data_IF_251520250645
#
_entry.id   IF_251520250645
#
_cell.length_a   1.000
_cell.length_b   1.000
_cell.length_c   1.000
_cell.angle_alpha   90.00
_cell.angle_beta   90.00
_cell.angle_gamma   90.00
#
_symmetry.space_group_name_H-M   'P 1'
#
loop_
_entity.id
_entity.type
_entity.pdbx_description
1 polymer ?
#
# COMPACT_ATOMS: atom_id res chain seq x y z
N UNK A 1 47.15 -17.87 -19.73
CA UNK A 1 47.20 -17.21 -18.07
C UNK A 1 45.26 -16.59 -18.43
N UNK A 2 44.15 -17.27 -17.76
CA UNK A 2 43.03 -16.60 -17.84
C UNK A 2 42.93 -16.21 -16.35
N UNK A 3 42.13 -15.25 -16.54
CA UNK A 3 41.83 -14.29 -15.24
C UNK A 3 40.30 -14.90 -14.92
N UNK A 4 39.84 -15.20 -14.53
CA UNK A 4 38.57 -15.34 -14.01
C UNK A 4 37.70 -13.97 -13.35
N UNK A 5 36.83 -13.40 -14.08
CA UNK A 5 36.13 -12.45 -14.34
C UNK A 5 35.18 -13.09 -13.03
N UNK A 6 35.32 -12.58 -11.65
CA UNK A 6 34.02 -12.80 -10.43
C UNK A 6 33.11 -11.63 -11.01
N UNK A 7 31.57 -11.89 -11.42
CA UNK A 7 30.66 -11.38 -11.47
C UNK A 7 29.87 -11.26 -10.35
N UNK A 8 29.75 -10.52 -8.94
CA UNK A 8 29.70 -10.39 -7.94
C UNK A 8 28.37 -10.23 -7.97
N UNK A 9 27.06 -11.16 -7.97
CA UNK A 9 25.60 -10.72 -8.34
C UNK A 9 25.97 -9.97 -6.44
N UNK A 10 25.03 -8.43 -6.78
CA UNK A 10 24.82 -7.65 -5.72
C UNK A 10 23.31 -8.17 -5.00
N UNK A 11 22.68 -8.32 -4.41
CA UNK A 11 21.32 -8.66 -3.88
C UNK A 11 20.69 -7.36 -4.07
N UNK A 12 19.84 -7.04 -5.11
CA UNK A 12 19.07 -6.07 -4.69
C UNK A 12 18.77 -5.35 -3.51
N UNK A 13 19.14 -4.25 -2.82
CA UNK A 13 18.22 -3.73 -1.75
C UNK A 13 16.79 -3.37 -2.05
N UNK A 14 16.39 -3.94 -1.42
CA UNK A 14 14.48 -3.85 -1.63
C UNK A 14 14.81 -3.23 -0.04
N UNK A 15 14.31 -1.96 0.07
CA UNK A 15 13.64 -0.94 0.80
C UNK A 15 12.75 -2.09 1.63
N UNK A 16 13.10 -2.04 3.47
CA UNK A 16 12.12 -2.43 4.22
C UNK A 16 10.64 -1.16 3.95
N UNK A 17 9.63 -2.30 3.64
CA UNK A 17 8.26 -1.58 3.59
C UNK A 17 7.71 -0.63 4.85
N UNK A 18 7.32 0.72 4.12
CA UNK A 18 6.91 1.57 4.91
C UNK A 18 5.42 1.02 6.12
N UNK A 19 4.78 0.53 5.50
CA UNK A 19 4.04 -0.29 6.62
C UNK A 19 3.46 -1.99 5.89
N UNK A 20 3.70 -3.11 6.91
CA UNK A 20 2.84 -3.86 6.19
C UNK A 20 2.30 -4.98 7.29
N UNK A 21 1.38 -5.85 6.85
CA UNK A 21 0.64 -7.16 7.11
C UNK A 21 0.43 -8.14 6.64
N UNK A 22 0.77 -9.64 6.89
CA UNK A 22 0.87 -10.43 6.35
C UNK A 22 0.16 -11.16 6.90
N UNK A 23 -0.44 -11.46 8.33
CA UNK A 23 -1.41 -11.76 9.19
C UNK A 23 -0.88 -13.51 9.23
N UNK A 24 0.13 -13.36 9.39
CA UNK A 24 0.61 -14.85 9.88
C UNK A 24 0.53 -15.37 11.45
N UNK A 25 0.54 -14.35 12.03
CA UNK A 25 0.34 -14.26 14.17
C UNK A 25 -0.69 -13.64 14.14
N UNK A 26 -1.43 -12.45 13.45
CA UNK A 26 -2.60 -12.33 14.28
C UNK A 26 -3.82 -11.34 13.14
N UNK A 27 -4.62 -10.45 13.65
CA UNK A 27 -5.16 -9.62 12.83
C UNK A 27 -4.13 -8.35 12.53
N UNK A 28 -2.82 -8.50 13.16
CA UNK A 28 -1.91 -6.87 13.38
C UNK A 28 -2.97 -5.43 13.33
N UNK A 29 -3.63 -5.76 13.84
CA UNK A 29 -5.04 -4.98 14.83
C UNK A 29 -5.79 -4.12 13.77
N UNK A 30 -5.90 -4.73 12.42
CA UNK A 30 -7.14 -4.42 11.57
C UNK A 30 -8.66 -4.37 11.78
N UNK A 31 -9.44 -3.46 11.66
CA UNK A 31 -10.52 -3.47 11.89
C UNK A 31 -11.72 -3.93 10.88
N UNK A 32 -13.11 -4.13 11.03
CA UNK A 32 -13.98 -4.10 9.78
C UNK A 32 -14.94 -2.99 10.33
N UNK A 33 -14.90 -1.81 9.16
CA UNK A 33 -16.05 -0.76 9.64
C UNK A 33 -16.84 -0.80 8.31
N UNK A 34 -17.98 -0.11 8.39
CA UNK A 34 -19.07 -0.05 7.28
C UNK A 34 -19.22 1.70 6.86
N UNK A 35 -20.07 1.75 6.20
CA UNK A 35 -20.50 3.05 5.48
C UNK A 35 -21.95 3.24 6.67
N UNK A 36 -22.53 2.72 7.17
CA UNK A 36 -23.37 3.12 7.99
C UNK A 36 -23.04 2.85 9.63
N UNK A 37 -21.70 3.06 10.27
CA UNK A 37 -21.26 3.07 11.39
C UNK A 37 -20.92 2.15 12.01
N UNK A 38 -20.86 0.42 11.78
CA UNK A 38 -20.04 -0.80 11.98
C UNK A 38 -18.56 -0.12 12.32
N UNK A 39 -18.40 -0.36 13.76
CA UNK A 39 -16.53 -1.05 14.00
C UNK A 39 -16.72 -1.74 14.78
N UNK A 40 -15.67 -2.33 14.37
CA UNK A 40 -15.35 -4.00 15.21
C UNK A 40 -13.65 -4.87 14.49
N UNK A 41 -13.16 -5.30 15.14
CA UNK A 41 -11.86 -5.91 15.12
C UNK A 41 -12.50 -7.08 13.88
N UNK A 42 -11.75 -7.64 13.14
CA UNK A 42 -11.42 -8.62 11.61
C UNK A 42 -10.94 -9.70 12.55
N UNK A 43 -12.05 -11.07 11.55
CA UNK A 43 -11.78 -11.96 12.29
C UNK A 43 -10.35 -12.42 11.75
N UNK A 44 -9.46 -13.07 12.56
CA UNK A 44 -8.39 -13.76 12.08
C UNK A 44 -8.41 -15.50 11.56
N UNK A 45 -7.45 -15.66 10.75
CA UNK A 45 -6.81 -17.83 10.52
C UNK A 45 -5.65 -17.52 10.58
N UNK A 46 -5.14 -18.11 10.98
CA UNK A 46 -3.61 -19.17 11.04
C UNK A 46 -3.51 -19.91 9.61
N UNK A 47 -4.80 -20.22 8.99
CA UNK A 47 -4.41 -20.38 7.69
C UNK A 47 -5.69 -20.22 6.62
N UNK A 48 -5.20 -20.58 4.95
CA UNK A 48 -6.09 -19.93 4.56
C UNK A 48 -5.66 -18.48 3.54
N UNK A 49 -4.65 -18.07 4.01
CA UNK A 49 -4.15 -17.22 3.18
C UNK A 49 -3.26 -17.77 1.77
N UNK A 50 -2.37 -16.67 1.03
CA UNK A 50 -1.55 -16.73 0.39
C UNK A 50 -0.11 -16.39 0.62
N UNK A 51 0.71 -17.53 1.12
CA UNK A 51 0.55 -18.24 2.16
C UNK A 51 0.02 -17.81 3.17
N UNK A 52 -0.28 -18.87 4.25
CA UNK A 52 -0.67 -18.65 5.61
C UNK A 52 -1.87 -18.12 6.19
N UNK A 53 -1.37 -17.13 7.25
CA UNK A 53 -2.96 -16.51 7.82
C UNK A 53 -3.72 -15.46 6.80
N UNK A 54 -4.92 -14.68 7.49
CA UNK A 54 -5.36 -14.04 6.53
C UNK A 54 -6.23 -13.23 7.74
N UNK A 55 -6.67 -12.30 7.43
CA UNK A 55 -8.22 -11.66 8.03
C UNK A 55 -9.15 -11.49 6.86
N UNK A 56 -10.38 -11.81 7.24
CA UNK A 56 -11.87 -11.90 6.60
C UNK A 56 -12.80 -11.20 7.94
N UNK A 57 -13.86 -11.02 7.10
CA UNK A 57 -15.35 -10.66 7.85
C UNK A 57 -16.13 -11.07 6.87
N UNK A 58 -17.49 -10.90 7.80
CA UNK A 58 -18.81 -11.27 7.24
C UNK A 58 -19.47 -9.56 6.86
N UNK A 59 -20.25 -9.53 5.80
CA UNK A 59 -20.83 -8.39 5.84
C UNK A 59 -21.55 -7.97 7.14
N UNK A 60 -21.60 -6.53 8.33
CA UNK A 60 -21.95 -7.13 9.77
C UNK A 60 -23.60 -6.09 9.39
N UNK A 61 -23.51 -5.19 8.22
CA UNK A 61 -24.77 -4.44 8.01
C UNK A 61 -25.39 -4.07 6.75
N UNK A 62 -26.42 -3.30 7.01
CA UNK A 62 -26.83 -2.76 5.60
C UNK A 62 -26.14 -1.74 4.18
N UNK A 63 -25.06 -1.37 5.15
CA UNK A 63 -24.30 -0.05 4.73
C UNK A 63 -22.65 -1.13 3.76
N UNK A 64 -22.09 -0.41 2.76
CA UNK A 64 -20.30 -1.12 2.75
C UNK A 64 -19.56 -1.68 3.41
N UNK A 65 -18.88 -2.85 3.44
CA UNK A 65 -17.74 -2.91 4.57
C UNK A 65 -16.49 -2.84 3.76
N UNK A 66 -15.99 -2.55 5.04
CA UNK A 66 -14.16 -2.69 4.24
C UNK A 66 -13.34 -2.77 5.74
N UNK A 67 -11.63 -3.14 5.14
CA UNK A 67 -10.81 -3.41 6.13
C UNK A 67 -10.49 -2.01 6.47
N UNK A 68 -10.29 -1.47 8.01
CA UNK A 68 -9.35 -0.04 8.14
C UNK A 68 -8.10 -0.69 8.58
N UNK A 69 -7.17 0.25 7.91
CA UNK A 69 -5.83 -0.11 8.48
C UNK A 69 -5.56 0.28 10.46
N UNK A 70 -4.69 -0.50 10.73
CA UNK A 70 -4.04 0.09 11.82
C UNK A 70 -3.53 1.14 11.58
N UNK A 71 -2.53 1.89 13.09
CA UNK A 71 -2.05 3.01 13.29
C UNK A 71 -0.77 2.44 12.60
N UNK A 72 -0.31 1.14 12.31
CA UNK A 72 1.10 1.28 11.70
C UNK A 72 0.99 1.22 9.74
N UNK A 73 -0.27 1.40 9.69
CA UNK A 73 -0.71 2.32 8.15
C UNK A 73 -0.78 3.51 8.17
N UNK A 74 -0.89 3.94 9.04
CA UNK A 74 -1.15 5.75 9.26
C UNK A 74 0.05 6.82 9.82
N UNK A 75 -0.52 8.10 9.91
CA UNK A 75 0.59 9.34 9.98
C UNK A 75 1.34 9.72 8.88
N UNK A 76 2.51 9.61 8.91
CA UNK A 76 3.54 10.19 8.28
C UNK A 76 4.02 9.04 7.28
N UNK A 77 3.27 8.91 6.04
CA UNK A 77 3.68 7.73 4.59
C UNK A 77 4.17 8.94 4.31
N UNK A 78 4.92 9.64 3.79
CA UNK A 78 5.15 9.99 2.70
C UNK A 78 6.25 9.86 2.14
N UNK A 79 6.93 8.42 2.67
CA UNK A 79 7.43 7.32 1.91
C UNK A 79 6.88 6.71 0.75
N UNK A 80 6.16 6.61 0.21
CA UNK A 80 5.12 5.95 -0.06
C UNK A 80 4.78 6.48 -1.61
N UNK A 81 5.10 8.30 -1.36
CA UNK A 81 4.42 9.01 -2.76
C UNK A 81 5.46 8.63 -3.48
N UNK A 82 4.79 7.54 -5.00
CA UNK A 82 5.37 7.17 -6.39
C UNK A 82 5.30 6.25 -6.22
N UNK A 83 4.91 5.52 -5.14
CA UNK A 83 5.05 3.85 -4.74
C UNK A 83 3.48 3.26 -4.61
N UNK A 84 3.46 1.88 -4.58
CA UNK A 84 1.94 1.14 -4.67
C UNK A 84 2.12 0.68 -3.32
N UNK A 85 0.72 1.03 -2.63
CA UNK A 85 -0.22 0.02 -1.52
C UNK A 85 -0.43 -1.23 -2.60
N UNK A 86 0.25 -2.36 -2.13
CA UNK A 86 -0.40 -3.96 -2.62
C UNK A 86 -0.89 -4.78 -1.30
N UNK A 87 -1.83 -5.08 -2.01
CA UNK A 87 -3.03 -6.51 -1.16
C UNK A 87 -3.38 -7.32 -2.12
N UNK A 88 -3.49 -8.70 -1.45
CA UNK A 88 -4.31 -9.95 -2.01
C UNK A 88 -5.64 -9.88 -1.22
N UNK A 89 -6.74 -10.02 -2.05
CA UNK A 89 -8.46 -10.20 -1.50
C UNK A 89 -8.55 -11.11 -2.43
N UNK A 90 -9.70 -11.53 -1.39
CA UNK A 90 -10.36 -12.68 -1.85
C UNK A 90 -11.90 -13.00 -1.76
N UNK A 91 -13.14 -12.79 -2.34
CA UNK A 91 -14.30 -12.53 -2.07
C UNK A 91 -14.57 -14.34 -2.35
N UNK A 92 -15.50 -15.02 -1.05
CA UNK A 92 -16.07 -16.03 -0.69
C UNK A 92 -17.62 -16.56 -1.68
N UNK A 93 -18.30 -15.49 -2.18
CA UNK A 93 -19.47 -15.45 -3.19
C UNK A 93 -18.98 -14.71 -4.20
N UNK A 94 -19.69 -15.32 -5.13
CA UNK A 94 -19.52 -14.39 -6.87
C UNK A 94 -19.70 -13.25 -7.01
N UNK A 95 -18.82 -12.32 -6.91
CA UNK A 95 -19.01 -10.67 -6.96
C UNK A 95 -20.27 -10.57 -7.72
N UNK A 96 -21.24 -9.43 -7.15
CA UNK A 96 -22.04 -8.62 -8.33
C UNK A 96 -22.29 -7.15 -8.16
N UNK A 97 -20.92 -6.54 -7.86
CA UNK A 97 -20.79 -5.51 -7.22
C UNK A 97 -19.92 -4.80 -8.11
N UNK A 98 -20.00 -3.84 -9.10
CA UNK A 98 -19.05 -3.62 -10.24
C UNK A 98 -17.41 -2.81 -9.57
N UNK A 99 -17.89 -2.51 -8.25
CA UNK A 99 -17.02 -1.35 -7.89
C UNK A 99 -16.18 -1.48 -6.66
N UNK A 100 -14.59 -1.46 -6.44
CA UNK A 100 -14.15 -2.04 -5.69
C UNK A 100 -12.92 -0.33 -5.37
N UNK A 101 -12.58 -0.19 -4.33
CA UNK A 101 -11.65 0.98 -4.33
C UNK A 101 -10.94 0.79 -2.59
N UNK A 102 -10.30 1.54 -2.47
CA UNK A 102 -9.08 2.14 -1.49
C UNK A 102 -9.29 3.53 -0.96
N UNK A 103 -10.16 3.88 0.27
CA UNK A 103 -9.94 5.44 0.54
C UNK A 103 -8.89 5.50 1.57
N UNK A 104 -8.67 7.16 1.85
CA UNK A 104 -7.53 7.56 2.10
C UNK A 104 -7.79 8.52 2.50
N UNK A 105 -8.07 9.27 4.27
CA UNK A 105 -8.11 10.54 4.73
C UNK A 105 -6.98 11.25 5.39
N UNK A 106 -6.61 12.56 5.28
CA UNK A 106 -5.87 13.15 6.13
C UNK A 106 -6.43 14.01 7.13
N UNK A 107 -5.96 13.99 8.10
CA UNK A 107 -6.19 14.89 9.35
C UNK A 107 -6.34 15.98 9.31
N UNK A 108 -6.57 17.00 7.64
CA UNK A 108 -7.15 17.96 7.25
C UNK A 108 -8.60 17.86 6.87
N UNK A 109 -9.06 16.55 6.85
CA UNK A 109 -10.41 16.09 6.19
C UNK A 109 -10.58 15.73 5.01
N UNK A 110 -9.55 16.14 3.96
CA UNK A 110 -9.84 15.60 3.07
C UNK A 110 -9.78 14.21 2.15
N UNK A 111 -10.53 13.47 1.94
CA UNK A 111 -10.83 12.43 1.64
C UNK A 111 -10.64 11.86 0.15
N UNK A 112 -9.43 10.73 -0.27
CA UNK A 112 -9.39 10.68 -1.70
C UNK A 112 -9.82 8.76 -2.22
N UNK A 113 -10.37 8.75 -2.65
CA UNK A 113 -10.74 7.21 -2.83
C UNK A 113 -10.17 6.85 -4.56
N UNK A 114 -9.74 5.64 -4.83
CA UNK A 114 -9.14 5.35 -5.82
C UNK A 114 -9.36 3.97 -6.40
N UNK A 115 -10.22 3.75 -7.34
CA UNK A 115 -11.12 2.40 -7.65
C UNK A 115 -9.97 1.36 -7.98
N UNK A 116 -10.56 -0.18 -7.79
CA UNK A 116 -9.16 -1.10 -8.43
C UNK A 116 -10.17 -2.40 -8.87
N UNK A 117 -9.85 -2.73 -9.82
CA UNK A 117 -10.38 -4.37 -10.47
C UNK A 117 -11.25 -5.39 -8.98
N UNK A 118 -12.72 -5.20 -9.30
CA UNK A 118 -13.70 -5.94 -8.42
C UNK A 118 -13.30 -7.66 -8.21
N UNK A 119 -12.71 -8.72 -7.70
CA UNK A 119 -12.33 -10.10 -7.68
C UNK A 119 -13.93 -10.20 -8.51
N UNK A 120 -13.44 -10.98 -9.20
CA UNK A 120 -13.91 -11.93 -10.70
C UNK A 120 -13.94 -13.89 -10.12
N UNK A 121 -13.20 -14.36 -9.02
CA UNK A 121 -13.69 -15.56 -8.86
C UNK A 121 -13.56 -15.71 -7.11
N UNK A 122 -14.50 -16.96 -6.96
CA UNK A 122 -14.14 -17.08 -5.40
C UNK A 122 -13.34 -17.93 -4.97
N UNK A 123 -12.93 -17.50 -3.48
CA UNK A 123 -12.55 -18.15 -2.33
C UNK A 123 -12.42 -19.71 -3.14
N UNK A 124 -10.96 -20.06 -2.90
CA UNK A 124 -9.70 -20.08 -2.40
C UNK A 124 -8.45 -19.29 -3.59
N UNK A 125 -9.54 -18.76 -4.77
CA UNK A 125 -8.54 -17.45 -5.68
C UNK A 125 -8.26 -16.44 -4.85
N UNK A 126 -6.91 -15.70 -5.07
CA UNK A 126 -6.68 -14.47 -4.41
C UNK A 126 -6.59 -13.69 -5.47
N UNK A 127 -6.50 -12.13 -5.33
CA UNK A 127 -6.40 -11.52 -6.65
C UNK A 127 -5.78 -10.60 -6.43
N UNK A 128 -4.25 -10.29 -6.62
CA UNK A 128 -3.56 -9.28 -6.24
C UNK A 128 -3.89 -7.90 -6.75
N UNK A 129 -3.77 -6.93 -5.96
CA UNK A 129 -4.18 -5.48 -6.22
C UNK A 129 -3.23 -4.55 -5.66
N UNK A 130 -2.74 -3.67 -7.00
CA UNK A 130 -2.23 -2.41 -5.88
C UNK A 130 -2.25 -1.11 -7.04
N UNK A 131 -2.24 -0.05 -6.07
CA UNK A 131 -2.59 1.26 -5.83
C UNK A 131 -1.99 2.30 -5.52
N UNK A 132 -1.40 3.16 -6.92
CA UNK A 132 -0.14 3.71 -6.70
C UNK A 132 -0.26 5.01 -5.84
N UNK A 133 0.29 5.32 -4.89
CA UNK A 133 0.13 6.51 -4.28
C UNK A 133 0.63 7.86 -5.06
N UNK A 134 0.08 8.10 -6.09
CA UNK A 134 0.46 9.41 -6.76
C UNK A 134 -0.89 9.71 -7.30
N UNK A 135 -0.80 11.42 -7.61
CA UNK A 135 -2.10 12.23 -7.87
C UNK A 135 -2.91 11.90 -8.96
N UNK A 136 -1.97 11.17 -10.18
CA UNK A 136 -2.38 10.97 -11.41
C UNK A 136 -2.60 9.54 -11.75
N UNK A 137 -2.47 8.21 -10.59
CA UNK A 137 -3.35 7.13 -10.25
C UNK A 137 -4.48 6.99 -10.43
N UNK A 138 -5.00 7.47 -11.18
CA UNK A 138 -6.57 7.45 -10.91
C UNK A 138 -7.36 7.64 -9.33
N UNK A 139 -6.86 8.29 -8.34
CA UNK A 139 -7.34 9.26 -7.38
C UNK A 139 -8.45 10.01 -7.55
N UNK A 140 -9.62 10.15 -6.81
CA UNK A 140 -10.71 11.47 -6.98
C UNK A 140 -10.80 11.90 -5.58
N UNK A 141 -11.09 13.19 -5.57
CA UNK A 141 -11.28 13.64 -3.94
C UNK A 141 -12.99 13.28 -3.81
N UNK A 142 -13.46 12.91 -2.76
CA UNK A 142 -14.57 12.43 -2.28
C UNK A 142 -15.76 14.03 -2.15
N UNK A 143 -15.29 15.16 -2.42
CA UNK A 143 -16.20 15.95 -2.08
C UNK A 143 -16.64 16.14 -3.45
N UNK A 144 -15.78 16.27 -4.77
CA UNK A 144 -16.34 16.91 -5.93
C UNK A 144 -16.19 15.55 -7.34
N UNK A 145 -15.46 14.67 -7.36
CA UNK A 145 -15.14 13.45 -8.04
C UNK A 145 -14.06 14.22 -8.95
N UNK A 146 -13.06 15.26 -8.83
CA UNK A 146 -12.01 15.01 -9.34
C UNK A 146 -10.58 14.65 -8.84
N UNK A 147 -10.20 14.67 -9.94
CA UNK A 147 -8.29 14.32 -9.40
C UNK A 147 -7.66 15.10 -8.34
N UNK A 148 -6.76 15.07 -7.16
CA UNK A 148 -6.53 15.84 -6.43
C UNK A 148 -5.49 16.60 -6.87
N UNK A 149 -4.49 17.67 -6.32
CA UNK A 149 -3.33 18.29 -7.17
C UNK A 149 -1.94 17.59 -6.08
N UNK A 150 -0.67 17.50 -6.28
CA UNK A 150 -0.14 16.63 -5.69
C UNK A 150 0.24 17.31 -4.52
N UNK A 151 0.02 18.53 -4.31
CA UNK A 151 0.05 19.28 -2.96
C UNK A 151 -1.02 18.55 -1.84
N UNK A 152 -2.36 18.31 -2.78
CA UNK A 152 -3.32 17.85 -1.58
C UNK A 152 -3.18 16.39 -1.34
N UNK A 153 -2.25 15.45 -2.49
CA UNK A 153 -1.98 14.35 -2.17
C UNK A 153 -1.24 14.06 -1.49
N UNK A 154 0.21 14.76 -1.62
CA UNK A 154 1.06 14.90 -0.75
C UNK A 154 0.64 15.34 0.96
N UNK A 155 -0.53 16.05 1.27
CA UNK A 155 -0.73 16.43 2.37
C UNK A 155 -1.38 15.52 3.30
N UNK A 156 -2.21 14.42 2.18
CA UNK A 156 -3.06 13.40 2.64
C UNK A 156 -2.26 12.20 3.18
N UNK A 157 -0.66 12.15 2.51
CA UNK A 157 0.01 11.08 3.12
C UNK A 157 0.89 11.62 3.89
N UNK A 158 1.45 12.65 4.13
CA UNK A 158 2.27 13.30 5.39
C UNK A 158 1.33 13.13 6.84
N UNK A 159 0.12 13.01 6.51
CA UNK A 159 -0.76 13.07 7.62
C UNK A 159 -2.10 12.35 7.57
N UNK A 160 -1.99 11.28 7.61
CA UNK A 160 -2.48 10.02 6.92
C UNK A 160 -3.71 9.59 8.36
N UNK A 161 -4.95 9.56 8.21
CA UNK A 161 -5.58 9.80 9.58
C UNK A 161 -6.55 8.10 9.45
N UNK A 162 -6.83 8.04 8.15
CA UNK A 162 -7.26 7.17 7.99
C UNK A 162 -7.25 6.44 6.19
N UNK A 163 -6.86 4.80 6.38
CA UNK A 163 -7.03 4.26 5.24
C UNK A 163 -8.00 3.16 5.12
N UNK A 164 -8.93 2.70 4.36
CA UNK A 164 -9.69 1.51 4.09
C UNK A 164 -9.65 1.15 2.72
N UNK A 165 -10.06 -0.79 2.29
CA UNK A 165 -9.84 -1.56 1.70
C UNK A 165 -11.55 -2.16 1.14
N UNK A 166 -12.28 -1.44 0.60
CA UNK A 166 -13.23 -1.86 0.12
C UNK A 166 -13.09 -3.42 0.34
N UNK A 167 -14.44 -3.81 0.84
CA UNK A 167 -14.88 -5.60 0.80
C UNK A 167 -16.27 -6.07 0.30
N UNK A 168 -16.98 -5.16 0.18
CA UNK A 168 -18.24 -4.92 -0.51
C UNK A 168 -18.21 -5.48 -1.58
N UNK A 169 -18.32 -6.99 -1.99
CA UNK A 169 -18.76 -7.04 -3.48
C UNK A 169 -19.70 -7.99 -4.19
N UNK A 170 -21.04 -8.40 -2.73
CA UNK A 170 -22.24 -8.99 -3.02
C UNK A 170 -23.08 -8.01 -2.48
N UNK A 171 -24.45 -7.67 -3.24
CA UNK A 171 -25.77 -7.37 -2.56
C UNK A 171 -26.06 -7.96 -1.52
N UNK A 172 -26.35 -8.04 -0.51
CA UNK A 172 -26.93 -8.95 0.25
C UNK A 172 -26.41 -9.06 1.62
N UNK A 173 -26.52 -8.11 2.78
CA UNK A 173 -26.83 -8.64 4.48
C UNK A 173 -26.31 -10.60 4.76
N UNK A 174 -25.15 -10.65 5.25
CA UNK A 174 -24.59 -11.37 5.90
C UNK A 174 -24.57 -12.74 4.87
N UNK A 175 -24.56 -12.23 3.59
CA UNK A 175 -24.08 -13.49 2.51
C UNK A 175 -22.47 -13.10 2.19
N UNK A 176 -22.52 -11.42 2.17
CA UNK A 176 -20.73 -10.81 1.67
C UNK A 176 -19.62 -11.54 2.51
N UNK A 177 -18.65 -12.08 2.16
CA UNK A 177 -17.73 -12.84 2.86
C UNK A 177 -16.18 -12.22 2.10
N UNK A 178 -15.57 -11.16 2.65
CA UNK A 178 -14.19 -11.05 2.15
C UNK A 178 -13.00 -11.74 2.90
N UNK A 179 -12.20 -11.83 2.34
CA UNK A 179 -10.93 -12.09 2.84
C UNK A 179 -9.16 -11.31 2.61
N UNK A 180 -8.90 -10.77 3.30
CA UNK A 180 -7.58 -9.68 3.04
C UNK A 180 -6.14 -10.11 3.37
N UNK A 181 -5.30 -10.31 2.19
CA UNK A 181 -4.02 -10.98 2.95
C UNK A 181 -2.64 -10.19 2.37
N UNK A 182 -1.10 -9.94 3.10
CA UNK A 182 -0.36 -9.39 2.17
C UNK A 182 -0.10 -7.78 1.88
N UNK A 183 -0.69 -7.45 2.82
CA UNK A 183 -1.25 -5.60 3.01
C UNK A 183 0.46 -5.44 3.16
N UNK A 184 0.99 -4.31 1.71
CA UNK A 184 2.09 -4.16 1.77
C UNK A 184 2.53 -2.40 1.10
N UNK A 185 2.69 -1.63 2.03
CA UNK A 185 2.67 -0.14 1.62
C UNK A 185 4.73 0.15 1.15
N UNK A 186 5.08 0.02 -0.16
CA UNK A 186 6.29 0.26 -0.26
C UNK A 186 7.19 1.46 -0.55
N UNK A 187 8.14 1.75 0.03
CA UNK A 187 9.13 2.80 0.01
C UNK A 187 9.83 3.11 -1.45
N UNK A 188 9.85 4.44 -1.21
CA UNK A 188 11.19 4.64 -2.55
C UNK A 188 12.56 3.99 -2.58
N UNK A 189 12.92 3.40 -3.40
CA UNK A 189 14.18 2.57 -3.42
C UNK A 189 14.72 3.39 -3.08
N UNK A 190 15.58 2.51 -2.00
CA UNK A 190 16.74 3.96 -1.45
C UNK A 190 18.53 3.94 -2.48
N UNK A 191 17.93 3.70 -3.99
CA UNK A 191 18.76 4.23 -5.11
C UNK A 191 18.84 6.06 -5.18
N UNK A 192 17.67 6.62 -4.31
CA UNK A 192 17.74 7.82 -4.77
C UNK A 192 18.73 8.51 -3.92
N UNK A 193 19.06 7.52 -2.39
CA UNK A 193 20.35 8.08 -1.58
C UNK A 193 21.79 7.62 -1.97
N UNK A 194 21.93 6.53 -2.93
CA UNK A 194 22.80 6.35 -3.53
C UNK A 194 23.25 7.00 -4.76
N UNK A 195 22.23 7.51 -5.41
CA UNK A 195 22.88 8.84 -6.27
C UNK A 195 23.37 10.57 -5.86
N UNK A 196 22.79 10.73 -4.52
CA UNK A 196 23.81 11.91 -3.82
C UNK A 196 24.75 11.56 -3.11
N UNK A 197 25.10 10.21 -2.69
CA UNK A 197 26.55 9.64 -2.53
C UNK A 197 27.57 9.21 -3.35
N UNK A 198 26.71 9.22 -4.56
CA UNK A 198 27.64 9.52 -5.74
C UNK A 198 28.34 10.46 -6.28
N UNK A 199 27.24 11.64 -5.97
CA UNK A 199 27.78 13.19 -6.60
C UNK A 199 28.51 13.57 -5.68
N UNK A 200 28.13 13.16 -4.28
CA UNK A 200 29.09 13.99 -2.99
C UNK A 200 30.66 13.54 -3.52
N UNK A 201 30.94 12.47 -3.71
CA UNK A 201 32.64 11.28 -3.26
C UNK A 201 32.64 11.95 -4.70
N UNK A 202 32.26 12.16 -6.33
CA UNK A 202 32.67 12.95 -7.64
C UNK A 202 33.38 14.32 -7.36
N UNK A 203 32.20 15.01 -6.35
CA UNK A 203 33.18 16.24 -6.57
C UNK A 203 34.26 16.58 -5.51
N UNK A 204 34.11 15.65 -4.30
CA UNK A 204 35.38 15.37 -3.06
C UNK A 204 36.47 15.14 -4.05
N UNK A 205 36.49 13.95 -4.90
CA UNK A 205 37.33 13.43 -5.89
C UNK A 205 38.02 14.62 -6.95
N UNK A 206 37.15 15.49 -7.05
CA UNK A 206 37.88 16.41 -7.88
C UNK A 206 38.42 17.49 -6.81
N UNK A 207 38.02 17.85 -6.34
CA UNK A 207 38.57 19.09 -5.36
C UNK A 207 40.13 18.36 -4.80
N UNK A 208 40.47 17.33 -4.89
CA UNK A 208 41.54 16.94 -4.28
C UNK A 208 42.76 16.94 -5.41
N UNK A 209 42.26 16.64 -6.74
CA UNK A 209 43.25 16.70 -7.79
C UNK A 209 43.45 17.93 -8.19
N UNK A 210 42.65 18.80 -7.86
CA UNK A 210 43.36 20.61 -8.42
C UNK A 210 44.07 20.74 -7.02
N UNK A 211 44.60 20.70 -5.95
CA UNK A 211 45.55 20.83 -4.82
C UNK A 211 46.82 20.20 -5.01
N UNK A 212 46.91 19.71 -6.23
CA UNK A 212 48.18 18.49 -6.42
C UNK A 212 48.92 19.19 -7.63
N UNK A 213 48.94 20.12 -8.20
CA UNK A 213 49.88 20.36 -9.47
C UNK A 213 50.86 21.46 -8.50
N UNK A 214 52.39 20.84 -9.11
CA UNK A 214 53.29 21.91 -8.67
C UNK A 214 53.60 22.37 -10.00
N UNK A 215 53.91 23.90 -9.57
CA UNK A 215 54.69 24.31 -10.62
C UNK A 215 55.98 24.28 -10.89
N UNK A 216 56.34 24.68 -12.24
CA UNK A 216 57.59 24.11 -12.97
C UNK A 216 57.55 23.02 -13.68
#
# INVERSE_FOLDING_TARGET
>A
MALPLLLAWLPAAHADPVASSTFDTGDDGWEVVSTIGYEGPANWSATGGHPGGLIWAQDPDTGAFGFAAPATFLGNISAAYGHDLTFDIAAYQMPDQPTSWVGMRGTNGLELICFYDTPTSVYPNWHGRAVTMTEDAGWIRVSDGLPPTSAEFASVLASLDGLVILAEFVDGLQTDVSGLDNVILLPEPATSGLVLAAAGAALLGRARRQRTAPGD
#
